data_IF_169270882493
#
_entry.id   IF_169270882493
#
_cell.length_a   1.000
_cell.length_b   1.000
_cell.length_c   1.000
_cell.angle_alpha   90.00
_cell.angle_beta   90.00
_cell.angle_gamma   90.00
#
_symmetry.space_group_name_H-M   'P 1'
#
loop_
_entity.id
_entity.type
_entity.pdbx_description
1 polymer ?
#
# COMPACT_ATOMS: atom_id res chain seq x y z
N UNK A 1 -5.45 1.78 -24.53
CA UNK A 1 -6.42 0.93 -23.15
C UNK A 1 -5.58 1.00 -21.87
N UNK A 2 -4.26 0.79 -21.66
CA UNK A 2 -4.05 0.99 -20.24
C UNK A 2 -4.37 2.30 -19.67
N UNK A 3 -3.68 3.49 -20.20
CA UNK A 3 -4.27 4.67 -20.00
C UNK A 3 -6.00 5.44 -20.16
N UNK A 4 -7.17 4.54 -20.72
CA UNK A 4 -8.15 4.66 -20.81
C UNK A 4 -8.57 3.88 -19.52
N UNK A 5 -8.14 2.85 -18.41
CA UNK A 5 -8.77 2.49 -17.30
C UNK A 5 -8.01 3.02 -16.18
N UNK A 6 -6.83 3.44 -16.67
CA UNK A 6 -6.46 4.74 -15.43
C UNK A 6 -6.64 5.95 -15.52
N UNK A 7 -7.70 6.03 -16.72
CA UNK A 7 -8.10 7.67 -16.94
C UNK A 7 -9.67 7.21 -16.18
N UNK A 8 -10.34 6.01 -16.48
CA UNK A 8 -11.66 5.47 -16.09
C UNK A 8 -11.80 5.24 -14.00
N UNK A 9 -10.44 4.89 -13.68
CA UNK A 9 -10.33 5.18 -12.14
C UNK A 9 -10.21 6.55 -11.77
N UNK A 10 -9.59 7.43 -12.34
CA UNK A 10 -9.51 8.94 -11.99
C UNK A 10 -10.73 9.32 -11.92
N UNK A 11 -11.21 9.13 -13.18
CA UNK A 11 -12.73 10.09 -13.28
C UNK A 11 -13.94 9.77 -12.83
N UNK A 12 -14.13 8.34 -12.19
CA UNK A 12 -15.24 7.77 -11.64
C UNK A 12 -14.90 7.66 -10.12
N UNK A 13 -13.28 7.68 -9.63
CA UNK A 13 -12.73 7.04 -8.09
C UNK A 13 -11.84 8.47 -7.84
N UNK A 14 -11.88 9.70 -8.76
CA UNK A 14 -11.49 10.89 -8.09
C UNK A 14 -12.83 11.09 -7.19
N UNK A 15 -12.58 11.72 -6.22
CA UNK A 15 -13.78 12.53 -5.49
C UNK A 15 -13.80 13.71 -6.50
N UNK A 16 -14.87 14.55 -6.79
CA UNK A 16 -15.04 15.65 -7.12
C UNK A 16 -14.72 16.74 -6.18
N UNK A 17 -13.25 16.67 -5.82
CA UNK A 17 -12.28 17.62 -5.31
C UNK A 17 -11.90 18.70 -6.34
N UNK A 18 -13.12 19.78 -6.66
CA UNK A 18 -12.75 21.21 -6.81
C UNK A 18 -11.34 21.93 -6.29
N UNK A 19 -10.60 21.77 -7.09
CA UNK A 19 -8.77 22.45 -6.55
C UNK A 19 -8.94 23.25 -5.70
N UNK A 20 -10.12 23.98 -5.04
CA UNK A 20 -10.27 24.41 -3.96
C UNK A 20 -10.30 23.42 -2.87
N UNK A 21 -10.34 22.45 -2.64
CA UNK A 21 -10.30 21.58 -1.43
C UNK A 21 -8.83 21.02 -0.89
N UNK A 22 -7.61 21.68 -2.26
CA UNK A 22 -6.56 21.14 -2.14
C UNK A 22 -5.78 22.63 -1.28
N UNK A 23 -5.59 21.69 0.35
CA UNK A 23 -5.21 22.67 1.12
C UNK A 23 -4.02 22.72 1.48
N UNK A 24 -2.89 22.82 0.97
CA UNK A 24 -1.51 22.99 0.84
C UNK A 24 -0.83 23.91 2.08
N UNK A 25 -1.62 23.34 2.95
CA UNK A 25 -0.87 23.55 4.73
C UNK A 25 0.76 23.15 4.77
N UNK A 26 1.05 23.48 6.01
CA UNK A 26 2.28 22.53 6.39
C UNK A 26 2.37 21.55 7.15
N UNK A 27 0.82 20.53 7.17
CA UNK A 27 0.73 19.01 7.18
C UNK A 27 0.94 18.20 6.39
N UNK A 28 0.72 19.28 4.81
CA UNK A 28 0.74 18.50 3.70
C UNK A 28 2.35 18.05 3.64
N UNK A 29 3.65 19.51 3.84
CA UNK A 29 4.95 19.13 3.26
C UNK A 29 5.35 18.27 4.65
N UNK A 30 4.81 18.15 5.86
CA UNK A 30 5.31 16.73 6.84
C UNK A 30 4.54 15.36 6.49
N UNK A 31 3.68 15.63 5.43
CA UNK A 31 3.47 13.92 4.82
C UNK A 31 4.48 13.36 3.84
N UNK A 32 4.80 14.60 2.86
CA UNK A 32 5.84 14.68 2.20
C UNK A 32 6.77 13.97 2.69
N UNK A 33 7.16 14.58 3.51
CA UNK A 33 8.51 14.31 4.64
C UNK A 33 8.43 12.74 4.66
N UNK A 34 7.33 12.47 5.96
CA UNK A 34 6.95 11.54 6.14
C UNK A 34 6.77 9.69 5.34
N UNK A 35 6.34 10.57 3.72
CA UNK A 35 6.03 9.44 2.69
C UNK A 35 7.16 9.29 2.22
N UNK A 36 8.40 10.27 1.34
CA UNK A 36 9.59 10.18 1.44
C UNK A 36 11.03 9.49 2.50
N UNK A 37 10.73 9.86 3.98
CA UNK A 37 11.40 9.21 4.76
C UNK A 37 11.17 7.63 4.63
N UNK A 38 9.74 6.92 4.67
CA UNK A 38 9.24 5.65 4.41
C UNK A 38 9.31 4.93 3.48
N UNK A 39 9.03 5.83 2.55
CA UNK A 39 9.93 4.84 0.98
C UNK A 39 11.78 4.65 0.99
N UNK A 40 12.68 5.66 2.04
CA UNK A 40 13.97 5.40 1.38
C UNK A 40 14.15 4.12 2.74
N UNK A 41 13.43 4.25 3.74
CA UNK A 41 13.49 3.04 4.46
C UNK A 41 13.19 1.52 3.62
N UNK A 42 11.51 1.82 3.12
CA UNK A 42 11.31 0.77 2.10
C UNK A 42 12.67 0.26 1.06
N UNK A 43 13.10 1.42 0.26
CA UNK A 43 14.17 1.55 -0.69
C UNK A 43 15.30 0.29 -0.20
N UNK A 44 15.21 0.17 0.95
CA UNK A 44 16.34 -0.88 1.59
C UNK A 44 16.20 -1.95 2.31
N UNK A 45 14.94 -2.09 2.73
CA UNK A 45 14.38 -3.39 3.41
C UNK A 45 13.44 -4.36 2.06
N UNK A 46 12.92 -3.68 1.72
CA UNK A 46 11.85 -4.18 0.12
C UNK A 46 10.24 -4.47 0.85
N UNK A 47 9.80 -4.13 2.26
CA UNK A 47 8.48 -4.07 2.59
C UNK A 47 7.93 -3.57 3.81
N UNK A 48 8.98 -2.03 4.37
CA UNK A 48 8.83 -1.34 5.05
C UNK A 48 8.04 -0.17 4.70
N UNK A 49 7.50 0.12 3.79
CA UNK A 49 6.79 1.35 3.30
C UNK A 49 5.30 1.42 4.20
N UNK A 50 4.40 -0.15 3.88
CA UNK A 50 3.85 -0.32 4.46
C UNK A 50 3.65 0.59 6.63
N UNK A 51 4.54 -0.49 7.10
CA UNK A 51 4.75 -0.35 8.30
C UNK A 51 4.96 1.28 8.70
N UNK A 52 6.01 1.77 8.14
CA UNK A 52 6.43 3.19 8.86
C UNK A 52 5.39 4.06 8.30
N UNK A 53 4.72 4.27 7.07
CA UNK A 53 3.60 5.14 6.76
C UNK A 53 2.49 5.13 8.00
N UNK A 54 1.73 3.75 7.80
CA UNK A 54 0.84 3.01 8.71
C UNK A 54 0.99 3.84 10.00
N UNK A 55 2.22 3.41 10.48
CA UNK A 55 2.03 4.55 12.22
C UNK A 55 2.44 5.43 12.03
N UNK A 56 2.93 6.80 11.02
CA UNK A 56 2.54 8.07 10.62
C UNK A 56 1.33 8.65 11.01
N UNK A 57 0.52 7.65 10.16
CA UNK A 57 -0.94 8.25 9.48
C UNK A 57 -1.58 7.98 11.03
N UNK A 58 -1.27 6.85 11.34
CA UNK A 58 -2.41 6.35 12.38
C UNK A 58 -2.19 7.03 13.80
N UNK A 59 -0.91 7.18 13.73
CA UNK A 59 0.01 8.50 14.87
C UNK A 59 -0.91 9.49 14.88
N UNK A 60 -0.90 10.34 13.88
CA UNK A 60 -1.79 11.82 13.56
C UNK A 60 -3.21 11.19 13.75
N UNK A 61 -3.65 10.30 14.00
CA UNK A 61 -4.89 9.98 14.11
C UNK A 61 -5.58 9.43 12.93
N UNK A 62 -5.24 9.49 11.70
CA UNK A 62 -6.10 8.95 10.94
C UNK A 62 -7.17 7.92 11.01
N UNK A 63 -7.90 7.71 11.10
CA UNK A 63 -8.80 6.67 10.97
C UNK A 63 -8.00 5.22 10.01
N UNK A 64 -8.25 3.85 10.84
CA UNK A 64 -7.18 2.59 9.95
C UNK A 64 -7.89 2.64 8.76
N UNK A 65 -8.72 2.58 8.18
CA UNK A 65 -9.23 2.54 6.88
C UNK A 65 -8.90 3.36 5.93
N UNK A 66 -8.63 4.77 6.70
CA UNK A 66 -8.25 5.64 5.09
C UNK A 66 -6.85 5.56 5.35
N UNK A 67 -5.85 5.50 6.39
CA UNK A 67 -4.55 4.96 6.45
C UNK A 67 -4.38 3.82 5.54
N UNK A 68 -4.82 2.64 5.45
CA UNK A 68 -4.63 1.96 4.58
C UNK A 68 -5.13 1.86 3.22
N UNK A 69 -5.80 2.35 3.09
CA UNK A 69 -6.08 2.92 1.85
C UNK A 69 -4.96 3.98 0.79
N UNK A 70 -4.36 4.85 1.64
CA UNK A 70 -3.67 6.15 1.43
C UNK A 70 -2.49 5.02 1.03
N UNK A 71 -2.11 4.25 2.10
CA UNK A 71 -0.41 3.44 2.16
C UNK A 71 -0.52 2.40 0.74
N UNK A 72 -1.90 1.88 0.77
CA UNK A 72 -1.37 0.73 -0.59
C UNK A 72 -1.59 0.95 -1.72
N UNK A 73 -2.61 2.46 -1.57
CA UNK A 73 -2.66 3.42 -2.90
C UNK A 73 -1.01 3.73 -3.52
N UNK A 74 -0.22 4.34 -2.41
CA UNK A 74 1.42 5.11 -2.59
C UNK A 74 1.85 3.47 -3.33
N UNK A 75 2.04 2.83 -2.20
CA UNK A 75 2.92 1.45 -2.62
C UNK A 75 2.41 0.73 -3.74
N UNK A 76 1.52 1.26 -4.57
CA UNK A 76 0.76 0.34 -5.93
C UNK A 76 1.70 1.27 -7.28
N UNK A 77 1.90 2.79 -6.64
CA UNK A 77 2.46 3.58 -7.42
C UNK A 77 4.71 3.22 -7.85
N UNK A 78 5.02 3.02 -6.46
CA UNK A 78 6.14 2.90 -6.18
C UNK A 78 6.71 0.79 -6.27
N UNK A 79 5.93 0.56 -6.27
CA UNK A 79 5.76 -1.11 -6.50
C UNK A 79 6.15 -0.73 -8.47
N UNK A 80 4.93 -0.22 -8.88
CA UNK A 80 4.51 0.07 -10.20
C UNK A 80 6.28 0.42 -11.34
N UNK A 81 6.40 2.13 -10.22
CA UNK A 81 7.95 1.77 -11.25
C UNK A 81 9.08 1.02 -10.62
N UNK A 82 9.50 0.02 -9.90
CA UNK A 82 10.04 -0.77 -9.68
C UNK A 82 10.27 -2.35 -10.77
N UNK A 83 8.61 -2.08 -10.77
CA UNK A 83 8.53 -3.02 -11.40
C UNK A 83 9.04 -3.33 -13.17
N UNK A 84 8.55 -1.53 -13.91
CA UNK A 84 8.60 -0.95 -14.51
C UNK A 84 10.37 -0.69 -15.39
N UNK A 85 11.17 -0.31 -14.22
CA UNK A 85 12.31 -0.93 -14.16
C UNK A 85 12.62 -2.06 -14.22
N UNK A 86 12.13 -2.82 -13.88
CA UNK A 86 12.85 -4.34 -14.38
C UNK A 86 12.54 -5.00 -15.73
N UNK A 87 11.55 -4.49 -16.48
CA UNK A 87 10.80 -4.34 -17.84
C UNK A 87 12.03 -3.92 -18.50
N UNK A 88 12.52 -2.15 -18.35
CA UNK A 88 13.69 -1.53 -18.97
C UNK A 88 14.89 -2.36 -19.16
N UNK A 89 15.04 -2.88 -18.01
CA UNK A 89 16.28 -3.55 -18.09
C UNK A 89 16.46 -5.01 -18.54
N UNK A 90 15.62 -5.50 -19.18
CA UNK A 90 15.30 -6.56 -20.56
C UNK A 90 15.08 -7.69 -19.12
N UNK A 91 15.50 -7.57 -17.89
CA UNK A 91 15.09 -9.04 -17.01
C UNK A 91 13.69 -9.27 -16.15
N UNK A 92 13.06 -9.59 -18.09
CA UNK A 92 11.35 -9.67 -17.10
C UNK A 92 10.73 -10.79 -17.93
N UNK A 93 10.44 -12.35 -16.91
CA UNK A 93 9.64 -13.01 -17.43
C UNK A 93 8.41 -12.79 -17.71
N UNK A 94 7.97 -12.67 -18.94
CA UNK A 94 6.46 -12.63 -19.29
C UNK A 94 5.44 -13.88 -18.75
N UNK A 95 5.84 -15.03 -18.54
CA UNK A 95 5.35 -15.93 -18.80
C UNK A 95 4.93 -16.12 -17.25
N UNK A 96 5.89 -16.01 -16.33
CA UNK A 96 5.87 -15.80 -14.49
C UNK A 96 4.89 -14.25 -14.23
N UNK A 97 5.35 -12.98 -14.88
CA UNK A 97 4.39 -12.04 -14.98
C UNK A 97 3.33 -12.26 -14.92
N UNK A 98 2.49 -12.55 -16.20
CA UNK A 98 1.31 -12.75 -16.28
C UNK A 98 0.46 -13.76 -15.89
N UNK A 99 1.18 -15.22 -14.86
CA UNK A 99 0.43 -15.82 -13.54
C UNK A 99 0.14 -15.18 -12.67
N UNK A 100 1.62 -14.66 -12.22
CA UNK A 100 0.95 -13.52 -10.87
C UNK A 100 0.44 -12.48 -10.70
N UNK A 101 -0.01 -12.06 -12.26
CA UNK A 101 -0.47 -10.67 -12.32
C UNK A 101 -1.98 -11.38 -11.80
N UNK A 102 -2.38 -12.12 -13.02
CA UNK A 102 -4.02 -12.65 -13.22
C UNK A 102 -4.56 -13.19 -11.60
N UNK A 103 -3.54 -14.15 -11.09
CA UNK A 103 -3.88 -15.07 -10.06
C UNK A 103 -3.47 -14.22 -8.99
N UNK A 104 -2.70 -13.03 -8.79
CA UNK A 104 -2.60 -12.22 -7.96
C UNK A 104 -4.05 -10.97 -7.56
N UNK A 105 -4.14 -10.11 -8.62
CA UNK A 105 -5.22 -9.76 -8.60
C UNK A 105 -6.50 -10.35 -8.35
N UNK A 106 -6.64 -11.21 -9.18
CA UNK A 106 -8.18 -12.45 -8.99
C UNK A 106 -8.11 -12.74 -7.30
N UNK A 107 -7.06 -13.08 -6.79
CA UNK A 107 -7.05 -13.54 -5.24
C UNK A 107 -7.17 -12.38 -4.49
N UNK A 108 -6.62 -11.01 -4.62
CA UNK A 108 -6.48 -9.61 -3.69
C UNK A 108 -8.18 -9.01 -3.71
N UNK A 109 -8.47 -9.26 -4.94
CA UNK A 109 -9.85 -8.63 -5.55
C UNK A 109 -10.91 -9.53 -4.36
N UNK A 110 -10.84 -11.02 -4.23
CA UNK A 110 -11.97 -11.86 -4.02
C UNK A 110 -11.37 -11.36 -2.65
N UNK A 111 -10.17 -11.73 -1.87
CA UNK A 111 -10.16 -11.39 -0.54
C UNK A 111 -10.37 -10.01 0.11
N UNK A 112 -9.92 -8.82 -0.46
CA UNK A 112 -10.74 -7.67 -0.15
C UNK A 112 -12.26 -7.34 -0.34
N UNK A 113 -12.56 -8.09 -1.22
CA UNK A 113 -14.19 -8.20 -1.33
C UNK A 113 -15.25 -8.82 0.16
N UNK A 114 -14.27 -10.96 -0.07
CA UNK A 114 -14.95 -10.90 1.47
C UNK A 114 -14.25 -10.60 2.71
N UNK A 115 -13.39 -9.73 2.65
CA UNK A 115 -12.90 -9.47 4.69
C UNK A 115 -13.33 -8.17 4.60
N UNK A 116 -13.96 -7.51 3.58
CA UNK A 116 -15.02 -6.09 3.51
C UNK A 116 -16.38 -6.08 3.61
N UNK A 117 -16.81 -6.57 2.98
CA UNK A 117 -18.47 -7.67 3.09
C UNK A 117 -19.03 -8.46 3.47
N UNK A 118 -18.32 -9.45 3.87
CA UNK A 118 -18.81 -10.81 3.84
C UNK A 118 -18.36 -11.04 5.71
N UNK A 119 -17.38 -11.23 5.59
CA UNK A 119 -16.60 -11.37 6.69
C UNK A 119 -16.70 -9.77 8.18
N UNK A 120 -17.14 -10.36 9.90
CA UNK A 120 -16.93 -9.34 10.76
C UNK A 120 -15.26 -9.32 11.03
N UNK A 121 -15.11 -8.26 10.63
CA UNK A 121 -13.58 -7.91 11.02
C UNK A 121 -13.35 -8.09 12.63
N UNK A 122 -14.39 -8.48 13.86
CA UNK A 122 -14.08 -8.04 14.87
C UNK A 122 -13.44 -9.50 15.04
N UNK A 123 -14.05 -10.45 14.47
CA UNK A 123 -13.10 -12.06 15.25
C UNK A 123 -12.09 -12.27 14.22
N UNK A 124 -11.47 -11.53 12.85
CA UNK A 124 -10.39 -11.72 12.18
C UNK A 124 -9.26 -11.03 13.13
N UNK A 125 -9.33 -9.54 13.67
CA UNK A 125 -8.95 -8.55 14.01
C UNK A 125 -7.86 -9.80 15.05
N UNK A 126 -8.18 -10.51 16.21
CA UNK A 126 -7.54 -10.85 17.02
C UNK A 126 -6.20 -11.82 16.34
N UNK A 127 -6.56 -12.50 15.65
CA UNK A 127 -5.92 -13.54 15.14
C UNK A 127 -4.43 -12.64 13.75
N UNK A 128 -4.89 -11.68 13.10
CA UNK A 128 -3.87 -11.26 12.54
C UNK A 128 -3.18 -10.06 12.97
N UNK A 129 -3.66 -9.75 14.54
CA UNK A 129 -2.84 -8.93 15.24
C UNK A 129 -1.76 -9.69 16.21
N UNK A 130 -2.59 -11.07 16.72
CA UNK A 130 -1.11 -11.96 17.30
C UNK A 130 -0.31 -12.16 16.12
N UNK A 131 -1.09 -12.88 15.16
CA UNK A 131 0.54 -13.12 13.91
C UNK A 131 1.36 -11.92 13.76
N UNK A 132 0.58 -10.53 13.77
CA UNK A 132 2.12 -9.38 13.37
C UNK A 132 2.82 -9.70 14.72
N UNK A 133 2.14 -9.42 15.81
CA UNK A 133 3.15 -9.09 16.90
C UNK A 133 4.08 -10.30 17.32
N UNK A 134 3.86 -11.52 17.27
CA UNK A 134 4.66 -12.60 16.89
C UNK A 134 5.72 -12.11 16.28
N UNK A 135 5.39 -11.99 14.73
CA UNK A 135 6.16 -11.90 13.53
C UNK A 135 6.78 -10.69 13.65
N UNK A 136 6.75 -9.41 14.37
CA UNK A 136 7.42 -8.35 15.13
C UNK A 136 8.50 -8.94 16.32
N UNK A 137 7.95 -9.87 16.94
CA UNK A 137 9.05 -10.05 18.08
C UNK A 137 10.04 -11.22 17.48
N UNK A 138 9.91 -11.80 16.32
CA UNK A 138 10.68 -12.84 15.61
C UNK A 138 11.66 -12.12 15.10
N UNK A 139 11.35 -10.74 14.12
CA UNK A 139 12.48 -9.70 13.66
C UNK A 139 12.86 -9.24 14.66
N UNK A 140 12.32 -8.42 15.50
CA UNK A 140 13.41 -7.99 16.85
C UNK A 140 14.59 -8.72 17.30
N UNK A 141 13.99 -9.93 17.96
CA UNK A 141 15.27 -11.18 18.33
C UNK A 141 16.17 -11.41 16.88
N UNK A 142 15.63 -11.33 15.50
CA UNK A 142 16.82 -11.76 14.82
C UNK A 142 17.75 -10.83 14.12
N UNK A 143 17.34 -9.27 14.75
CA UNK A 143 18.14 -8.13 15.00
C UNK A 143 19.23 -7.69 15.57
N UNK A 144 19.32 -8.88 17.12
CA UNK A 144 20.10 -8.73 17.95
C UNK A 144 21.12 -10.16 18.10
N UNK A 145 20.76 -10.72 16.52
CA UNK A 145 21.73 -11.99 16.76
C UNK A 145 22.01 -12.17 15.43
#
# INVERSE_FOLDING_TARGET
>A
MKLFLVGIVLVKFLPVTSLSDLHVDATFFWFILAGFIAQIVDGALGMAYGVTSSAVLLGYGLPPRLASAAVHSAEVFTTGVSGLSHIKFGNFDKSLFFRLVITGVVSASIGAYMLGSVLDGNYIKPFVSTYLAVLGAIIISKSFR
#
